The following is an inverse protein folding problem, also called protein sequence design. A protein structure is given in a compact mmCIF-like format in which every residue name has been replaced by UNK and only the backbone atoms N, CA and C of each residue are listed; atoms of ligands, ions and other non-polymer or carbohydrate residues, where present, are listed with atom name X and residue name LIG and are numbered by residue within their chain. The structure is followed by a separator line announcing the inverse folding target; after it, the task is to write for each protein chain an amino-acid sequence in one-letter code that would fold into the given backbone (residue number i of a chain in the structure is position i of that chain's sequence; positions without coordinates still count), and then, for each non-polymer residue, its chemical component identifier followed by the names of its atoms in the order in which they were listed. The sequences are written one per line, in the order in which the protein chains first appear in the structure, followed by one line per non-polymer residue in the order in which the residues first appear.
data_IF_869985041066
#
_entry.id   IF_869985041066
#
_cell.length_a   1.000
_cell.length_b   1.000
_cell.length_c   1.000
_cell.angle_alpha   90.00
_cell.angle_beta   90.00
_cell.angle_gamma   90.00
#
_symmetry.space_group_name_H-M   'P 1'
#
loop_
_entity.id
_entity.type
_entity.pdbx_description
1 polymer ?
#
# COMPACT_ATOMS: atom_id res chain seq x y z
N UNK A 1 -24.53 22.95 -4.76
CA UNK A 1 -23.90 22.15 -4.51
C UNK A 1 -22.25 22.03 -4.48
N UNK A 2 -21.77 21.30 -3.19
CA UNK A 2 -20.54 21.51 -3.19
C UNK A 2 -20.24 20.25 -4.13
N UNK A 3 -19.72 19.89 -4.92
CA UNK A 3 -19.16 19.04 -5.75
C UNK A 3 -18.43 17.90 -4.72
N UNK A 4 -18.42 16.93 -4.90
CA UNK A 4 -17.64 15.84 -3.68
C UNK A 4 -16.58 15.91 -4.37
N UNK A 5 -15.25 16.22 -3.74
CA UNK A 5 -13.85 16.04 -3.66
C UNK A 5 -13.65 15.05 -3.95
N UNK A 6 -12.88 14.60 -4.82
CA UNK A 6 -12.50 13.11 -5.02
C UNK A 6 -12.41 12.43 -3.65
N UNK A 7 -13.37 11.68 -3.30
CA UNK A 7 -13.34 9.99 -2.25
C UNK A 7 -12.29 9.63 -2.99
N UNK A 8 -10.92 9.37 -2.86
CA UNK A 8 -10.47 8.01 -2.80
C UNK A 8 -11.19 6.36 -3.12
N UNK A 9 -11.17 5.81 -3.98
CA UNK A 9 -12.13 4.41 -3.64
C UNK A 9 -11.36 2.94 -4.00
N UNK A 10 -11.33 2.04 -3.17
CA UNK A 10 -11.26 1.02 -2.93
C UNK A 10 -11.41 0.43 -4.11
N UNK A 11 -9.79 -0.21 -4.18
CA UNK A 11 -9.91 -1.48 -5.68
C UNK A 11 -8.03 -2.34 -5.21
N UNK A 12 -8.83 -2.90 -4.09
CA UNK A 12 -8.02 -4.31 -3.95
C UNK A 12 -7.39 -4.18 -2.83
N UNK A 13 -6.19 -4.72 -2.32
CA UNK A 13 -5.24 -5.26 -1.34
C UNK A 13 -4.34 -4.39 -0.59
N UNK A 14 -4.97 -3.63 0.17
CA UNK A 14 -3.96 -3.11 1.67
C UNK A 14 -2.40 -2.11 0.90
N UNK A 15 -1.84 -1.88 -0.43
CA UNK A 15 -0.84 -1.81 -0.48
C UNK A 15 0.12 -1.07 -0.27
N UNK A 16 -0.72 0.62 -0.13
CA UNK A 16 0.12 1.57 0.30
C UNK A 16 0.40 1.29 2.26
N UNK A 17 -1.02 0.99 2.92
CA UNK A 17 -0.69 0.95 4.30
C UNK A 17 0.16 0.12 4.55
N UNK A 18 0.10 -1.35 4.05
CA UNK A 18 1.35 -2.45 4.26
C UNK A 18 2.58 -1.83 3.73
N UNK A 19 2.79 -0.93 2.92
CA UNK A 19 4.37 -0.55 2.70
C UNK A 19 4.37 0.61 3.72
N UNK A 20 3.60 1.48 4.16
CA UNK A 20 4.30 2.03 5.40
C UNK A 20 4.40 1.19 6.38
N UNK A 21 3.41 0.55 6.99
CA UNK A 21 3.34 -0.64 7.96
C UNK A 21 5.03 -1.26 8.08
N UNK A 22 5.23 -2.05 6.80
CA UNK A 22 6.44 -2.88 6.52
C UNK A 22 7.77 -1.82 6.78
N UNK A 23 7.50 -0.38 5.83
CA UNK A 23 8.87 0.28 6.28
C UNK A 23 9.50 1.09 8.10
N UNK A 24 7.81 1.27 8.68
CA UNK A 24 7.85 0.86 10.26
C UNK A 24 8.63 0.04 11.22
N UNK A 25 8.09 -0.78 10.67
CA UNK A 25 8.22 -2.34 11.09
C UNK A 25 9.42 -2.22 11.15
N UNK A 26 10.16 -2.26 10.22
CA UNK A 26 11.63 -2.44 10.17
C UNK A 26 13.05 -1.52 10.47
N UNK A 27 12.23 0.04 10.75
CA UNK A 27 13.12 1.12 10.99
C UNK A 27 12.23 1.27 12.58
N UNK A 28 11.59 1.20 13.26
CA UNK A 28 10.91 1.69 14.30
C UNK A 28 10.93 0.22 15.52
N UNK A 29 10.64 -1.31 14.70
CA UNK A 29 10.69 -2.45 15.20
C UNK A 29 8.85 -2.26 16.23
N UNK A 30 7.83 -2.50 15.10
CA UNK A 30 6.87 -2.31 15.43
C UNK A 30 6.32 -3.56 16.24
N UNK A 31 5.57 -3.31 17.63
CA UNK A 31 5.76 -4.85 18.45
C UNK A 31 4.55 -5.34 17.89
N UNK A 32 3.12 -4.85 17.15
CA UNK A 32 2.35 -5.95 16.46
C UNK A 32 2.18 -4.68 15.10
N UNK A 33 2.37 -4.83 14.48
CA UNK A 33 2.84 -4.54 13.03
C UNK A 33 1.53 -4.56 11.91
N UNK A 34 0.71 -5.53 12.49
CA UNK A 34 -0.53 -6.00 11.74
C UNK A 34 -1.92 -4.94 13.01
N UNK A 35 -1.41 -4.77 14.11
CA UNK A 35 -2.48 -4.05 14.75
C UNK A 35 -2.53 -2.42 14.59
N UNK A 36 -1.23 -2.08 14.15
CA UNK A 36 -0.88 -1.11 13.63
C UNK A 36 -1.74 -0.53 12.32
N UNK A 37 -1.42 -1.12 11.10
CA UNK A 37 -1.88 -1.38 10.25
C UNK A 37 -2.99 -0.97 10.37
N UNK A 38 -3.93 -2.12 11.06
CA UNK A 38 -5.69 -1.99 11.30
C UNK A 38 -5.82 -0.88 11.68
N UNK A 39 -5.73 -0.48 13.36
CA UNK A 39 -5.53 0.80 13.84
C UNK A 39 -5.29 2.24 12.26
N UNK A 40 -4.60 2.29 11.97
CA UNK A 40 -4.62 3.21 11.01
C UNK A 40 -5.30 3.06 9.90
N UNK A 41 -5.54 1.91 8.82
CA UNK A 41 -6.91 1.91 8.32
C UNK A 41 -8.65 2.36 8.92
N UNK A 42 -8.44 1.94 9.99
CA UNK A 42 -9.84 2.49 10.52
C UNK A 42 -9.85 3.94 11.26
N UNK A 43 -9.15 4.78 11.07
CA UNK A 43 -8.51 5.93 11.76
C UNK A 43 -8.62 6.74 10.14
N UNK A 44 -8.45 6.60 9.15
CA UNK A 44 -8.31 7.05 8.06
C UNK A 44 -9.80 6.75 7.51
N UNK A 45 -10.76 5.69 7.65
CA UNK A 45 -11.90 5.97 7.57
C UNK A 45 -12.40 6.64 8.29
N UNK A 46 -12.65 6.97 9.77
CA UNK A 46 -13.20 7.66 10.53
C UNK A 46 -13.06 9.50 9.90
N UNK A 47 -11.84 9.78 9.43
CA UNK A 47 -11.38 10.90 8.69
C UNK A 47 -11.95 11.26 8.04
N UNK A 48 -12.40 10.19 6.94
CA UNK A 48 -12.79 10.60 5.68
C UNK A 48 -11.38 10.91 4.64
N UNK A 49 -10.35 10.65 5.32
CA UNK A 49 -8.90 10.73 4.56
C UNK A 49 -8.99 9.67 3.06
N UNK A 50 -9.43 8.49 3.30
CA UNK A 50 -9.55 7.76 2.64
C UNK A 50 -11.60 7.08 2.92
N UNK A 51 -12.75 6.27 1.60
CA UNK A 51 -13.25 6.02 1.64
C UNK A 51 -13.10 4.47 2.01
N UNK A 52 -12.22 3.85 2.01
CA UNK A 52 -11.63 2.36 2.33
C UNK A 52 -10.84 2.41 0.76
N UNK A 53 -9.29 1.12 1.14
CA UNK A 53 -8.95 0.56 0.33
C UNK A 53 -7.14 1.13 -0.20
N UNK A 54 -6.98 0.67 -0.72
CA UNK A 54 -5.57 0.48 -1.75
C UNK A 54 -4.78 2.45 -1.81
N UNK A 55 -4.26 2.59 -1.31
CA UNK A 55 -3.97 4.18 -1.66
C UNK A 55 -2.79 4.47 -2.44
N UNK A 56 -3.23 4.74 -3.94
CA UNK A 56 -2.64 4.65 -4.94
C UNK A 56 -1.70 6.01 -5.21
N UNK A 57 -2.74 7.37 -5.06
CA UNK A 57 -1.85 8.45 -5.07
C UNK A 57 -0.63 8.93 -3.95
N UNK A 58 0.39 9.27 -4.54
CA UNK A 58 1.32 8.92 -3.53
C UNK A 58 1.82 10.53 -2.89
N UNK A 59 1.08 11.06 -2.95
CA UNK A 59 0.79 12.59 -2.18
C UNK A 59 -0.28 12.02 -0.78
N UNK A 60 -1.34 11.19 -1.41
CA UNK A 60 -2.21 10.69 0.03
C UNK A 60 -1.74 10.16 0.42
N UNK A 61 -0.80 8.94 0.21
CA UNK A 61 0.02 8.35 0.93
C UNK A 61 0.77 9.11 1.93
N UNK A 62 1.52 9.91 1.47
CA UNK A 62 2.87 11.25 2.23
C UNK A 62 1.73 11.24 3.29
N UNK A 63 0.43 12.06 3.01
CA UNK A 63 -0.35 12.65 3.94
C UNK A 63 -0.79 11.35 5.02
N UNK A 64 -1.20 10.56 4.43
CA UNK A 64 -1.58 9.39 5.71
C UNK A 64 -0.08 8.67 6.28
N UNK A 65 0.98 8.32 6.00
CA UNK A 65 2.18 8.17 6.40
C UNK A 65 2.47 9.58 7.62
N UNK A 66 2.84 10.57 7.24
CA UNK A 66 3.12 11.77 7.96
C UNK A 66 2.17 11.94 9.12
N UNK A 67 0.81 11.27 8.75
CA UNK A 67 0.11 11.78 10.19
C UNK A 67 0.06 10.51 11.06
N UNK A 68 0.98 9.10 10.74
CA UNK A 68 0.93 7.89 11.63
C UNK A 68 2.43 7.64 11.75
N UNK A 69 3.04 8.06 11.41
CA UNK A 69 4.76 7.71 11.30
C UNK A 69 5.19 8.60 12.95
N UNK A 70 5.96 7.93 13.58
CA UNK A 70 6.65 8.25 14.86
C UNK A 70 7.76 9.24 14.69
N UNK A 71 7.59 10.20 15.90
CA UNK A 71 8.72 11.87 15.85
C UNK A 71 9.72 11.64 15.24
N UNK A 72 10.53 10.05 15.84
CA UNK A 72 11.76 9.94 15.09
C UNK A 72 12.36 9.54 13.41
N UNK A 73 10.86 9.02 13.48
CA UNK A 73 10.78 8.80 11.68
C UNK A 73 10.41 9.92 10.74
N UNK A 74 11.55 10.46 9.93
CA UNK A 74 10.91 11.19 8.87
C UNK A 74 10.63 10.65 7.39
N UNK A 75 9.38 11.28 6.95
CA UNK A 75 9.27 10.89 5.36
C UNK A 75 8.95 11.87 4.21
N UNK A 76 9.51 11.65 3.22
CA UNK A 76 9.55 12.77 1.83
C UNK A 76 9.29 12.06 0.99
N UNK A 77 8.65 12.53 -0.20
CA UNK A 77 8.17 12.29 -1.60
C UNK A 77 9.36 12.55 -2.15
N UNK A 78 10.14 11.41 -3.19
CA UNK A 78 11.52 12.03 -3.88
C UNK A 78 10.91 11.51 -5.31
N UNK A 79 11.45 12.45 -6.29
CA UNK A 79 11.37 12.31 -7.66
C UNK A 79 12.51 11.15 -8.02
N UNK A 80 12.21 10.06 -9.25
CA UNK A 80 13.57 9.44 -9.73
C UNK A 80 13.74 9.87 -11.15
N UNK A 81 14.47 10.14 -11.88
CA UNK A 81 14.99 10.39 -12.98
C UNK A 81 16.07 8.87 -13.56
N UNK A 82 17.00 8.90 -12.63
CA UNK A 82 17.15 7.79 -13.57
C UNK A 82 17.39 6.23 -12.21
N UNK A 83 18.06 5.19 -12.84
CA UNK A 83 17.62 3.85 -12.00
C UNK A 83 18.44 3.93 -10.61
N UNK A 84 19.30 4.68 -10.82
CA UNK A 84 21.08 5.33 -9.95
C UNK A 84 20.16 5.71 -8.57
N UNK A 85 18.92 6.33 -9.27
CA UNK A 85 18.53 7.29 -8.09
C UNK A 85 18.21 6.52 -6.86
N UNK A 86 17.99 5.24 -6.87
CA UNK A 86 17.06 4.29 -6.43
C UNK A 86 18.47 3.59 -5.31
N UNK A 87 19.34 3.43 -5.70
CA UNK A 87 20.66 3.53 -5.17
C UNK A 87 21.00 4.42 -4.23
N UNK A 88 21.24 5.43 -4.52
CA UNK A 88 21.50 6.90 -4.03
C UNK A 88 20.85 7.20 -2.71
N UNK A 89 19.62 6.64 -2.52
CA UNK A 89 18.43 6.79 -1.60
C UNK A 89 18.71 6.00 -0.73
N UNK A 90 18.61 4.60 -0.96
CA UNK A 90 18.95 3.62 -0.12
C UNK A 90 20.02 2.96 0.61
N UNK A 91 20.10 3.16 1.92
CA UNK A 91 20.98 2.95 3.03
C UNK A 91 20.43 1.96 4.19
N UNK A 92 20.84 1.51 5.23
CA UNK A 92 21.04 0.75 6.74
C UNK A 92 19.49 1.27 6.86
N UNK A 93 19.82 2.92 6.95
CA UNK A 93 18.26 3.73 7.97
C UNK A 93 17.69 4.46 6.89
N UNK A 94 17.16 3.60 5.72
CA UNK A 94 16.91 3.87 4.64
C UNK A 94 15.20 2.78 4.13
N UNK A 95 14.21 2.97 4.07
CA UNK A 95 13.17 2.18 3.44
C UNK A 95 12.33 2.88 2.00
N UNK A 96 11.80 2.61 0.87
CA UNK A 96 11.91 3.50 0.10
C UNK A 96 10.36 2.57 -0.49
N UNK A 97 9.05 3.60 -0.70
CA UNK A 97 7.75 2.70 -0.93
C UNK A 97 7.79 3.16 -2.66
N UNK A 98 8.27 2.69 -3.52
CA UNK A 98 8.09 2.74 -4.87
C UNK A 98 6.84 1.89 -5.69
N UNK A 99 6.54 2.84 -6.43
CA UNK A 99 4.70 2.32 -7.28
C UNK A 99 5.80 1.59 -8.11
N UNK A 100 4.99 0.31 -8.66
CA UNK A 100 5.60 -0.28 -9.67
C UNK A 100 4.59 -0.68 -10.38
N UNK A 101 4.98 -1.04 -11.83
CA UNK A 101 3.76 -1.72 -12.53
C UNK A 101 3.85 -3.09 -12.73
N UNK A 102 2.60 -4.25 -12.31
CA UNK A 102 2.94 -5.42 -12.29
C UNK A 102 1.50 -5.65 -12.97
N UNK A 103 1.72 -6.28 -14.46
CA UNK A 103 0.65 -6.85 -15.07
C UNK A 103 0.00 -5.65 -15.41
N UNK A 104 -0.96 -5.12 -15.53
CA UNK A 104 -2.35 -3.54 -15.46
C UNK A 104 -2.67 -3.29 -14.08
N UNK A 105 -2.45 -3.68 -13.11
CA UNK A 105 -2.34 -2.81 -12.38
C UNK A 105 -1.24 -1.93 -11.33
N UNK A 106 -0.79 -1.12 -11.21
CA UNK A 106 0.30 -0.29 -9.99
C UNK A 106 0.22 -1.28 -8.99
N UNK A 107 1.44 -1.59 -8.56
CA UNK A 107 1.36 -1.75 -6.65
C UNK A 107 2.78 -0.86 -6.09
N UNK A 108 2.31 -0.76 -4.84
CA UNK A 108 3.54 -0.68 -3.78
C UNK A 108 4.70 -2.06 -3.73
N UNK A 109 5.79 -1.71 -4.03
CA UNK A 109 6.83 -2.56 -3.15
C UNK A 109 7.90 -1.62 -2.03
N UNK A 110 7.98 -1.73 -1.30
CA UNK A 110 8.98 -1.37 -0.21
C UNK A 110 10.61 -2.31 -0.23
N UNK A 111 11.64 -1.20 -0.40
CA UNK A 111 12.51 -1.40 -0.88
C UNK A 111 13.31 -0.96 0.15
N UNK A 112 14.25 -2.54 0.32
CA UNK A 112 15.58 -2.38 1.45
C UNK A 112 17.07 -2.78 0.80
N UNK A 113 17.65 -1.90 1.34
CA UNK A 113 19.10 -1.93 1.21
C UNK A 113 19.85 -3.31 1.23
N UNK A 114 20.29 -4.44 0.37
CA UNK A 114 21.29 -5.06 0.90
C UNK A 114 22.65 -5.30 -0.17
N UNK A 115 23.77 -5.06 0.68
CA UNK A 115 24.94 -4.84 -0.09
C UNK A 115 25.09 -4.71 -1.48
N UNK A 116 25.01 -3.93 -1.55
CA UNK A 116 25.17 -3.29 -3.35
C UNK A 116 24.00 -3.12 -4.36
N UNK A 117 24.25 -4.16 -5.26
CA UNK A 117 23.35 -3.66 -6.59
C UNK A 117 21.74 -3.96 -7.04
N UNK A 118 21.88 -5.33 -5.59
CA UNK A 118 20.79 -6.19 -5.46
C UNK A 118 20.06 -5.32 -4.59
N UNK A 119 18.34 -5.04 -4.63
CA UNK A 119 17.57 -4.74 -3.72
C UNK A 119 16.74 -5.59 -3.14
N UNK A 120 16.11 -5.56 -2.12
CA UNK A 120 15.20 -6.66 -1.45
C UNK A 120 13.68 -5.92 -1.50
N UNK A 121 12.71 -6.64 -1.73
CA UNK A 121 11.56 -6.01 -2.16
C UNK A 121 10.49 -6.53 -0.74
N UNK A 122 9.81 -5.85 -0.20
CA UNK A 122 9.13 -6.55 0.85
C UNK A 122 7.60 -6.42 0.58
N UNK A 123 6.54 -7.64 0.42
CA UNK A 123 5.53 -7.54 0.13
C UNK A 123 4.45 -8.39 1.13
N UNK A 124 4.22 -7.96 1.90
CA UNK A 124 2.91 -8.82 2.79
C UNK A 124 3.91 -10.24 3.21
N UNK A 125 5.37 -9.87 3.74
CA UNK A 125 6.03 -10.60 4.39
C UNK A 125 7.27 -11.58 3.79
N UNK A 126 6.82 -11.36 2.24
CA UNK A 126 7.55 -11.97 1.35
C UNK A 126 8.73 -11.39 0.70
N UNK A 127 10.02 -11.63 1.08
CA UNK A 127 11.11 -10.80 0.79
C UNK A 127 12.03 -11.68 -0.53
N UNK A 128 11.56 -10.61 -1.63
CA UNK A 128 12.45 -10.68 -3.10
C UNK A 128 13.32 -9.90 -3.49
N UNK A 129 14.44 -10.63 -4.01
CA UNK A 129 15.51 -9.90 -4.50
C UNK A 129 15.37 -9.94 -6.09
N UNK A 130 15.33 -8.35 -6.63
CA UNK A 130 15.27 -7.71 -7.59
C UNK A 130 16.66 -6.80 -7.98
N UNK A 131 17.01 -6.66 -9.00
CA UNK A 131 17.72 -5.55 -9.64
C UNK A 131 16.99 -4.56 -9.68
N UNK A 132 17.99 -3.21 -9.06
CA UNK A 132 17.36 -1.87 -8.89
C UNK A 132 16.58 -1.34 -10.45
N UNK A 133 17.42 -2.00 -11.52
CA UNK A 133 17.38 -1.58 -13.13
C UNK A 133 15.71 -2.17 -13.45
N UNK A 134 15.54 -3.23 -12.87
CA UNK A 134 14.55 -3.78 -13.23
C UNK A 134 13.18 -3.37 -12.44
N UNK A 135 13.43 -2.67 -11.01
CA UNK A 135 12.56 -1.59 -10.21
C UNK A 135 12.33 -0.97 -11.26
N UNK A 136 13.45 0.22 -11.23
CA UNK A 136 13.18 1.57 -12.50
C UNK A 136 12.37 1.15 -13.45
N UNK A 137 12.52 0.19 -14.45
CA UNK A 137 11.87 0.20 -15.37
C UNK A 137 10.09 -0.58 -15.05
N UNK A 138 10.31 -1.24 -14.33
CA UNK A 138 8.93 -1.36 -13.56
C UNK A 138 7.75 -0.21 -13.27
N UNK A 139 8.70 0.86 -12.76
CA UNK A 139 8.21 2.09 -12.04
C UNK A 139 8.29 3.03 -13.37
N UNK A 140 8.53 2.95 -14.31
CA UNK A 140 8.44 4.17 -15.45
C UNK A 140 7.44 3.57 -16.29
N UNK A 141 7.13 2.10 -16.14
CA UNK A 141 5.97 2.12 -16.84
C UNK A 141 4.52 2.38 -15.71
N UNK A 142 4.50 2.62 -14.94
CA UNK A 142 3.30 3.34 -14.07
C UNK A 142 2.63 4.29 -14.79
N UNK A 143 1.47 4.13 -15.20
CA UNK A 143 0.46 5.41 -15.68
C UNK A 143 0.02 5.94 -14.45
N UNK A 144 -0.75 7.14 -14.97
CA UNK A 144 -0.99 8.25 -14.22
C UNK A 144 -2.55 8.12 -14.67
N UNK A 145 -2.89 7.51 -15.27
CA UNK A 145 -5.11 7.13 -15.74
C UNK A 145 -5.20 5.74 -15.34
N UNK A 146 -6.11 5.52 -14.77
CA UNK A 146 -6.01 3.65 -14.68
C UNK A 146 -7.67 3.96 -15.10
N UNK A 147 -8.18 2.91 -15.57
CA UNK A 147 -9.21 2.26 -15.94
C UNK A 147 -9.77 1.36 -14.89
N UNK A 148 -10.53 2.11 -13.53
CA UNK A 148 -10.72 1.33 -12.40
C UNK A 148 -11.95 0.55 -11.86
N UNK A 149 -12.19 -0.43 -11.77
CA UNK A 149 -13.70 -0.70 -10.85
C UNK A 149 -13.85 -0.26 -9.87
N UNK A 150 -14.93 0.61 -9.94
CA UNK A 150 -15.19 1.76 -8.66
C UNK A 150 -15.12 0.79 -7.15
N UNK A 151 -15.54 -1.03 -7.13
CA UNK A 151 -15.51 -1.43 -6.35
C UNK A 151 -14.74 -2.78 -6.52
N UNK A 152 -13.76 -2.97 -5.28
CA UNK A 152 -13.23 -4.30 -5.00
C UNK A 152 -13.09 -4.32 -3.60
N UNK A 153 -13.98 -5.76 -3.14
CA UNK A 153 -13.95 -5.94 -2.17
C UNK A 153 -13.13 -5.64 -1.08
N UNK A 154 -13.75 -6.13 0.40
CA UNK A 154 -12.86 -6.38 1.51
C UNK A 154 -11.98 -7.46 1.02
N UNK A 155 -10.70 -7.43 1.51
CA UNK A 155 -9.74 -8.55 1.08
C UNK A 155 -9.74 -9.67 1.72
N UNK A 156 -9.41 -11.04 1.28
CA UNK A 156 -9.87 -12.45 1.86
C UNK A 156 -8.32 -12.40 3.03
N UNK A 157 -7.55 -10.92 2.97
CA UNK A 157 -6.27 -10.57 3.83
C UNK A 157 -6.81 -9.78 5.43
N UNK A 158 -7.97 -8.57 5.28
CA UNK A 158 -8.74 -7.99 6.14
C UNK A 158 -9.60 -9.31 6.60
N UNK A 159 -9.84 -10.31 6.08
CA UNK A 159 -10.48 -11.96 6.78
C UNK A 159 -9.27 -12.71 7.71
N UNK A 160 -8.42 -12.95 6.85
CA UNK A 160 -7.16 -13.56 7.78
C UNK A 160 -6.83 -12.61 8.67
N UNK A 161 -6.27 -11.14 9.08
CA UNK A 161 -6.23 -10.21 10.09
C UNK A 161 -7.18 -10.77 11.09
N UNK A 162 -8.16 -10.70 10.69
CA UNK A 162 -9.36 -10.60 11.61
C UNK A 162 -9.40 -11.94 12.09
N UNK A 163 -9.25 -12.86 11.76
CA UNK A 163 -9.39 -14.09 11.90
C UNK A 163 -7.89 -14.48 13.22
N UNK A 164 -6.92 -13.91 12.63
CA UNK A 164 -5.73 -14.15 13.30
C UNK A 164 -5.83 -13.54 15.04
N UNK A 165 -6.40 -12.34 14.93
CA UNK A 165 -6.28 -11.40 15.82
C UNK A 165 -7.53 -11.36 16.45
N UNK A 166 -8.79 -12.10 16.04
CA UNK A 166 -10.01 -12.59 17.33
C UNK A 166 -9.40 -13.92 18.11
N UNK A 167 -8.79 -14.38 17.15
CA UNK A 167 -8.52 -15.84 17.63
C UNK A 167 -9.90 -17.17 17.31
N UNK A 168 -10.04 -16.48 16.05
CA UNK A 168 -12.00 -17.42 15.90
C UNK A 168 -11.75 -18.53 16.11
N UNK A 169 -12.86 -19.33 16.25
CA UNK A 169 -13.32 -20.83 16.34
C UNK A 169 -13.49 -20.97 14.50
N UNK A 170 -13.00 -22.28 14.05
CA UNK A 170 -13.04 -22.83 12.92
C UNK A 170 -15.24 -22.46 12.31
N UNK A 171 -15.32 -22.68 13.85
CA UNK A 171 -17.05 -22.63 13.01
C UNK A 171 -17.31 -21.01 12.38
N UNK A 172 -17.06 -20.02 13.48
CA UNK A 172 -16.77 -18.21 13.26
C UNK A 172 -15.53 -18.02 11.78
N UNK A 173 -15.01 -18.95 11.56
CA UNK A 173 -14.10 -18.49 9.89
C UNK A 173 -14.70 -18.90 9.20
N UNK A 174 -15.84 -20.20 9.48
CA UNK A 174 -16.55 -20.74 8.05
C UNK A 174 -17.90 -19.61 7.97
N UNK A 175 -18.25 -18.84 8.87
CA UNK A 175 -19.21 -18.62 9.08
C UNK A 175 -18.92 -16.66 8.46
N UNK A 176 -17.74 -16.21 8.76
CA UNK A 176 -17.11 -15.06 8.11
C UNK A 176 -16.93 -15.11 6.77
N UNK A 177 -16.30 -16.38 6.26
CA UNK A 177 -15.69 -16.77 5.19
C UNK A 177 -17.01 -17.06 4.05
N UNK A 178 -18.69 -17.28 4.17
CA UNK A 178 -19.49 -17.31 3.36
C UNK A 178 -20.06 -15.81 3.62
N UNK A 179 -20.06 -15.23 4.64
CA UNK A 179 -20.39 -13.75 4.58
C UNK A 179 -19.16 -12.84 3.68
N UNK A 180 -18.03 -13.30 4.00
CA UNK A 180 -17.39 -12.50 2.84
C UNK A 180 -17.54 -13.43 0.67
N UNK A 181 -17.81 -14.35 0.93
CA UNK A 181 -18.28 -14.96 -0.29
C UNK A 181 -19.50 -14.29 -0.67
N UNK A 182 -20.27 -14.03 0.12
CA UNK A 182 -21.63 -13.22 -0.22
C UNK A 182 -21.98 -12.07 -0.77
N UNK A 183 -20.88 -11.27 0.14
CA UNK A 183 -20.49 -10.20 0.00
C UNK A 183 -19.59 -9.83 -1.36
N UNK A 184 -18.94 -10.64 -1.25
CA UNK A 184 -18.13 -11.06 -3.01
C UNK A 184 -19.04 -11.34 -4.36
N UNK A 185 -20.10 -11.55 -3.98
CA UNK A 185 -20.69 -11.82 -5.35
C UNK A 185 -21.92 -10.41 -5.14
N UNK A 186 -22.15 -10.22 -4.25
CA UNK A 186 -23.28 -8.50 -4.07
C UNK A 186 -22.44 -7.77 -4.83
N UNK A 187 -21.17 -7.64 -4.04
CA UNK A 187 -20.42 -6.19 -4.88
C UNK A 187 -19.83 -6.29 -6.34
N UNK A 188 -19.68 -7.67 -6.68
CA UNK A 188 -19.28 -7.80 -8.18
C UNK A 188 -20.38 -7.49 -9.20
N UNK A 189 -21.63 -7.47 -8.42
CA UNK A 189 -22.94 -6.74 -9.42
C UNK A 189 -23.11 -5.41 -9.27
N UNK A 190 -22.09 -4.88 -8.42
CA UNK A 190 -22.17 -3.28 -8.14
C UNK A 190 -20.87 -2.74 -9.39
N UNK A 191 -20.31 -3.54 -10.18
CA UNK A 191 -19.44 -3.20 -10.71
C UNK A 191 -19.35 -2.10 -11.37
N UNK A 192 -19.38 -0.58 -11.44
CA UNK A 192 -19.26 0.34 -12.24
C UNK A 192 -17.51 0.44 -12.69
N UNK A 193 -17.35 1.03 -13.87
CA UNK A 193 -16.06 1.27 -14.32
C UNK A 193 -16.35 2.92 -14.08
N UNK A 194 -14.98 3.25 -13.72
CA UNK A 194 -14.34 4.64 -13.75
C UNK A 194 -13.29 5.06 -13.60
N UNK A 195 -12.73 6.47 -14.57
CA UNK A 195 -11.13 6.32 -14.59
C UNK A 195 -10.88 7.23 -13.42
N UNK A 196 -9.67 7.04 -12.96
CA UNK A 196 -9.32 7.93 -11.57
C UNK A 196 -7.80 8.50 -12.58
N UNK A 197 -7.61 9.75 -12.26
CA UNK A 197 -5.81 10.26 -12.44
C UNK A 197 -5.33 9.87 -10.83
N UNK A 198 -4.40 9.47 -10.93
CA UNK A 198 -3.43 9.29 -9.52
C UNK A 198 -1.61 9.74 -9.96
N UNK A 199 -0.98 10.25 -8.84
CA UNK A 199 -0.06 11.14 -8.91
C UNK A 199 0.85 9.54 -8.34
N UNK A 200 1.22 8.56 -9.79
CA UNK A 200 2.85 7.62 -9.30
C UNK A 200 3.68 7.93 -9.92
N UNK A 201 3.71 7.95 -11.05
CA UNK A 201 5.02 7.72 -12.23
C UNK A 201 6.15 9.31 -11.73
N UNK A 202 7.23 8.34 -11.81
CA UNK A 202 8.23 9.34 -11.05
C UNK A 202 8.76 9.58 -9.94
N UNK A 203 7.93 8.93 -9.03
CA UNK A 203 8.08 9.54 -7.62
C UNK A 203 8.10 8.21 -6.89
N UNK A 204 8.57 8.21 -5.44
CA UNK A 204 8.52 7.22 -4.30
C UNK A 204 8.31 8.04 -3.24
N UNK A 205 7.99 7.43 -1.96
CA UNK A 205 8.25 7.75 -0.54
C UNK A 205 9.59 7.26 -0.17
N UNK A 206 10.03 8.01 0.46
CA UNK A 206 11.65 7.41 1.46
C UNK A 206 11.27 7.93 2.92
N UNK A 207 11.25 6.59 3.52
CA UNK A 207 11.68 6.90 4.91
C UNK A 207 12.87 7.17 5.32
N UNK A 208 12.79 7.35 6.69
CA UNK A 208 14.35 7.54 7.11
C UNK A 208 14.47 8.19 8.82
N UNK A 209 14.93 7.24 9.27
CA UNK A 209 15.65 7.92 10.70
C UNK A 209 16.58 9.11 10.82
#
# INVERSE_FOLDING_TARGET
MRKERYKYMQIGKTCGFYSIGCCLDELYGLDDPLGFISIMVENCKYSGLTVVGEVFDIDLLLDIAKTFIPRDIKVSKIKLNAAEDILNILSENTRVILPVQSGKTPHYVVLQSHNGRIVTCCNGGMVEKHSYKKLFRLHKNVKNKYDWKKFEVCSKFDFYINCKRYKLSEQEIQMWSRDWKDNRERLKMLRKRGKQEVKMKGYCLLFYR
#
